data_IF_994034131922
#
_entry.id   IF_994034131922
#
_cell.length_a   1.000
_cell.length_b   1.000
_cell.length_c   1.000
_cell.angle_alpha   90.00
_cell.angle_beta   90.00
_cell.angle_gamma   90.00
#
_symmetry.space_group_name_H-M   'P 1'
#
loop_
_entity.id
_entity.type
_entity.pdbx_description
1 polymer ?
#
# COMPACT_ATOMS: atom_id res chain seq x y z
N UNK A 1 -11.55 26.54 12.79
CA UNK A 1 -10.40 25.96 13.89
C UNK A 1 -11.07 24.54 13.95
N UNK A 2 -9.96 23.79 13.91
CA UNK A 2 -10.12 21.94 13.79
C UNK A 2 -9.62 22.02 14.95
N UNK A 3 -8.92 22.20 15.75
CA UNK A 3 -8.25 21.88 16.48
C UNK A 3 -9.03 20.48 17.51
N UNK A 4 -10.24 20.49 17.70
CA UNK A 4 -11.44 19.73 18.62
C UNK A 4 -11.12 18.17 18.06
N UNK A 5 -10.60 18.06 16.29
CA UNK A 5 -10.80 16.50 15.49
C UNK A 5 -8.90 16.46 16.19
N UNK A 6 -9.27 15.29 17.30
CA UNK A 6 -7.85 14.52 17.57
C UNK A 6 -8.21 12.79 16.99
N UNK A 7 -9.29 12.57 16.65
CA UNK A 7 -9.07 11.16 16.41
C UNK A 7 -9.86 10.74 15.03
N UNK A 8 -9.69 9.47 14.53
CA UNK A 8 -10.39 9.28 13.31
C UNK A 8 -12.10 8.49 13.69
N UNK A 9 -12.63 9.24 12.19
CA UNK A 9 -14.05 9.56 12.15
C UNK A 9 -15.02 10.59 12.99
N UNK A 10 -14.11 11.50 13.49
CA UNK A 10 -14.45 12.47 14.43
C UNK A 10 -14.79 13.28 13.30
N UNK A 11 -16.15 14.56 13.52
CA UNK A 11 -16.62 15.03 12.77
C UNK A 11 -17.15 16.58 13.33
N UNK A 12 -16.79 17.39 12.29
CA UNK A 12 -17.67 18.49 12.57
C UNK A 12 -19.10 19.01 11.81
N UNK A 13 -20.50 19.24 12.73
CA UNK A 13 -21.53 19.01 11.75
C UNK A 13 -21.95 20.60 11.45
N UNK A 14 -22.64 21.86 10.81
CA UNK A 14 -22.63 22.76 11.16
C UNK A 14 -23.54 23.16 12.19
N UNK A 15 -24.31 22.13 12.80
CA UNK A 15 -24.65 22.53 14.31
C UNK A 15 -23.62 22.99 15.55
N UNK A 16 -22.33 22.46 15.06
CA UNK A 16 -21.42 22.93 15.97
C UNK A 16 -20.60 23.72 15.79
N UNK A 17 -20.61 24.79 14.38
CA UNK A 17 -20.13 25.86 14.66
C UNK A 17 -20.31 27.20 15.53
N UNK A 18 -20.08 28.04 15.94
CA UNK A 18 -20.05 29.26 17.25
C UNK A 18 -20.11 30.02 16.13
N UNK A 19 -21.41 30.75 15.15
CA UNK A 19 -21.79 32.01 14.43
C UNK A 19 -22.18 32.99 15.82
N UNK A 20 -21.75 34.01 15.27
CA UNK A 20 -22.57 35.43 15.63
C UNK A 20 -23.48 35.41 15.38
N UNK A 21 -24.49 36.02 16.39
CA UNK A 21 -26.12 36.38 16.32
C UNK A 21 -26.66 36.87 15.02
N UNK A 22 -26.39 37.64 14.37
CA UNK A 22 -26.44 38.66 13.07
C UNK A 22 -26.65 37.13 11.79
N UNK A 23 -25.47 36.30 12.21
CA UNK A 23 -25.54 35.42 11.21
C UNK A 23 -26.86 34.39 11.12
N UNK A 24 -27.36 34.21 9.89
CA UNK A 24 -28.61 32.87 9.26
C UNK A 24 -27.94 32.07 8.61
N UNK A 25 -28.36 30.64 9.32
CA UNK A 25 -27.68 29.25 8.73
C UNK A 25 -28.69 29.01 7.49
N UNK A 26 -28.61 28.89 6.15
CA UNK A 26 -29.76 27.97 5.71
C UNK A 26 -29.61 26.67 5.35
N UNK A 27 -28.41 26.15 5.87
CA UNK A 27 -27.76 24.63 5.41
C UNK A 27 -28.56 24.14 6.41
N UNK A 28 -29.04 22.78 6.27
CA UNK A 28 -29.27 21.52 7.43
C UNK A 28 -28.11 21.36 8.31
N UNK A 29 -28.85 21.55 9.86
CA UNK A 29 -27.71 21.43 11.08
C UNK A 29 -27.28 20.28 11.47
N UNK A 30 -27.62 19.05 10.63
CA UNK A 30 -26.78 17.82 10.53
C UNK A 30 -25.62 17.48 9.44
N UNK A 31 -25.72 18.71 8.31
CA UNK A 31 -25.05 18.23 7.07
C UNK A 31 -23.54 18.13 7.96
N UNK A 32 -22.56 17.52 7.25
CA UNK A 32 -21.47 17.21 7.71
C UNK A 32 -20.29 18.04 6.96
N UNK A 33 -19.80 18.96 7.96
CA UNK A 33 -18.53 20.07 7.14
C UNK A 33 -17.32 19.26 6.79
N UNK A 34 -16.94 18.64 8.06
CA UNK A 34 -15.26 18.20 7.85
C UNK A 34 -15.63 17.08 8.83
N UNK A 35 -14.62 16.19 8.65
CA UNK A 35 -14.03 14.51 9.29
C UNK A 35 -12.71 14.27 9.29
N UNK A 36 -11.91 14.15 10.49
CA UNK A 36 -11.11 12.89 9.87
C UNK A 36 -11.02 11.83 9.75
N UNK A 37 -10.37 11.66 8.06
CA UNK A 37 -10.05 9.98 7.48
C UNK A 37 -8.74 9.68 7.75
N UNK A 38 -8.70 8.13 7.82
CA UNK A 38 -7.39 7.56 7.76
C UNK A 38 -6.51 8.02 6.26
N UNK A 39 -5.12 8.70 5.97
CA UNK A 39 -4.21 8.74 5.14
C UNK A 39 -3.89 7.73 4.19
N UNK A 40 -4.25 7.18 3.26
CA UNK A 40 -4.11 6.13 2.67
C UNK A 40 -2.23 6.81 1.94
N UNK A 41 -1.17 6.37 2.51
CA UNK A 41 -0.05 6.58 1.75
C UNK A 41 0.14 5.40 1.15
N UNK A 42 0.27 5.29 -0.23
CA UNK A 42 0.60 4.42 -1.07
C UNK A 42 2.45 4.18 -0.77
N UNK A 43 2.85 2.98 -0.19
CA UNK A 43 4.38 2.95 0.07
C UNK A 43 4.80 2.08 -0.98
N UNK A 44 5.24 2.71 -2.37
CA UNK A 44 6.01 2.77 -2.97
C UNK A 44 7.26 1.68 -2.94
N UNK A 45 7.49 1.17 -1.73
CA UNK A 45 9.31 0.93 -1.62
C UNK A 45 8.95 -0.56 -1.33
N UNK A 46 8.18 -0.82 -0.57
CA UNK A 46 7.80 -2.12 -0.67
C UNK A 46 7.65 -3.26 -1.37
N UNK A 47 6.87 -2.86 -2.81
CA UNK A 47 7.08 -3.85 -3.51
C UNK A 47 8.00 -4.14 -4.38
N UNK A 48 9.11 -3.21 -4.17
CA UNK A 48 10.44 -3.44 -5.11
C UNK A 48 11.23 -4.51 -4.27
N UNK A 49 11.16 -3.95 -3.01
CA UNK A 49 12.25 -5.50 -2.10
C UNK A 49 11.21 -7.02 -2.64
N UNK A 50 10.00 -7.28 -2.17
CA UNK A 50 8.99 -8.25 -2.80
C UNK A 50 9.46 -8.70 -3.80
N UNK A 51 9.80 -7.93 -5.11
CA UNK A 51 9.63 -8.25 -6.07
C UNK A 51 11.25 -8.83 -6.52
N UNK A 52 11.95 -8.02 -5.72
CA UNK A 52 13.48 -8.72 -5.96
C UNK A 52 14.14 -9.87 -5.27
N UNK A 53 13.06 -10.13 -4.16
CA UNK A 53 12.94 -11.46 -3.40
C UNK A 53 12.77 -13.00 -4.10
N UNK A 54 11.52 -12.02 -5.15
CA UNK A 54 10.78 -13.55 -5.58
C UNK A 54 11.31 -13.45 -6.78
N UNK A 55 12.27 -12.76 -7.81
CA UNK A 55 13.26 -12.76 -8.64
C UNK A 55 14.17 -14.01 -8.04
N UNK A 56 15.06 -13.22 -7.14
CA UNK A 56 16.10 -14.24 -6.45
C UNK A 56 15.46 -15.70 -6.24
N UNK A 57 15.11 -16.11 -5.62
CA UNK A 57 13.96 -17.02 -5.48
C UNK A 57 14.04 -17.70 -6.15
N UNK A 58 13.21 -17.13 -7.72
CA UNK A 58 13.16 -17.67 -9.07
C UNK A 58 14.42 -18.23 -9.82
N UNK A 59 15.40 -17.68 -9.65
CA UNK A 59 16.79 -18.07 -10.73
C UNK A 59 17.39 -18.97 -9.49
N UNK A 60 17.42 -19.33 -8.30
CA UNK A 60 17.91 -20.28 -7.54
C UNK A 60 17.39 -21.31 -7.89
N UNK A 61 16.10 -21.38 -7.87
CA UNK A 61 15.64 -22.62 -8.09
C UNK A 61 15.51 -23.24 -9.61
N UNK A 62 15.47 -22.21 -10.05
CA UNK A 62 16.00 -22.72 -11.59
C UNK A 62 17.53 -22.91 -11.96
N UNK A 63 18.59 -22.46 -11.25
CA UNK A 63 19.91 -23.20 -11.20
C UNK A 63 19.98 -24.40 -10.68
N UNK A 64 19.33 -24.96 -9.98
CA UNK A 64 18.98 -26.39 -8.90
C UNK A 64 18.65 -27.29 -9.79
N UNK A 65 17.54 -27.08 -10.40
CA UNK A 65 16.77 -28.42 -11.55
C UNK A 65 17.61 -28.11 -12.36
N UNK A 66 18.69 -27.61 -13.24
CA UNK A 66 19.51 -27.87 -14.31
C UNK A 66 20.27 -29.12 -14.15
N UNK A 67 19.84 -30.34 -14.97
CA UNK A 67 20.50 -31.67 -14.76
C UNK A 67 21.91 -31.15 -15.63
N UNK A 68 23.51 -31.70 -14.51
CA UNK A 68 24.54 -31.85 -15.47
C UNK A 68 24.32 -32.44 -16.36
N UNK A 69 23.73 -32.73 -17.81
CA UNK A 69 23.69 -34.14 -18.76
C UNK A 69 24.96 -33.15 -19.94
N UNK A 70 25.66 -33.18 -19.68
CA UNK A 70 27.06 -32.81 -20.92
C UNK A 70 28.37 -33.47 -20.41
N UNK A 71 28.68 -34.45 -20.28
CA UNK A 71 30.12 -34.90 -20.92
C UNK A 71 30.01 -36.16 -20.36
N UNK A 72 29.82 -37.17 -20.76
CA UNK A 72 30.25 -38.68 -20.54
C UNK A 72 29.70 -39.87 -21.80
N UNK A 73 30.44 -40.01 -22.95
CA UNK A 73 30.54 -41.22 -23.83
C UNK A 73 31.40 -40.94 -25.07
N UNK A 74 32.40 -41.35 -25.11
CA UNK A 74 33.32 -41.80 -26.09
C UNK A 74 34.37 -43.01 -25.79
N UNK A 75 34.59 -43.96 -25.02
CA UNK A 75 35.37 -44.91 -25.04
C UNK A 75 36.57 -44.95 -26.48
N UNK A 76 37.52 -45.14 -27.02
CA UNK A 76 38.02 -45.44 -28.38
C UNK A 76 37.66 -46.88 -28.07
N UNK A 77 37.43 -47.64 -28.97
CA UNK A 77 37.61 -48.87 -29.70
C UNK A 77 38.28 -49.26 -30.86
N UNK A 78 39.43 -49.39 -30.51
CA UNK A 78 40.11 -50.39 -31.80
C UNK A 78 39.88 -51.38 -32.64
N UNK A 79 40.25 -51.43 -34.45
CA UNK A 79 40.68 -52.21 -35.17
C UNK A 79 41.18 -51.67 -36.19
#
# INVERSE_FOLDING_TARGET
DLSPLEEVEQAIYVRDIVLSPDITVHADPDQLLVKISEAIIKEEEVVVAAEVEEEVEAEAEAEAEAPAEGEAKKPPADS
#
